data_IF_003831888908
#
_entry.id   IF_003831888908
#
_cell.length_a   1.000
_cell.length_b   1.000
_cell.length_c   1.000
_cell.angle_alpha   90.00
_cell.angle_beta   90.00
_cell.angle_gamma   90.00
#
_symmetry.space_group_name_H-M   'P 1'
#
loop_
_entity.id
_entity.type
_entity.pdbx_description
1 polymer ?
#
# COMPACT_ATOMS: atom_id res chain seq x y z
N UNK A 1 -25.96 -22.52 -18.70
CA UNK A 1 -25.37 -22.20 -17.81
C UNK A 1 -25.91 -20.60 -17.35
N UNK A 2 -26.71 -21.08 -16.09
CA UNK A 2 -27.29 -19.51 -15.31
C UNK A 2 -26.40 -19.49 -14.45
N UNK A 3 -25.92 -18.09 -13.88
CA UNK A 3 -25.21 -17.72 -13.03
C UNK A 3 -26.42 -16.28 -12.48
N UNK A 4 -26.70 -16.00 -11.21
CA UNK A 4 -27.72 -15.17 -10.64
C UNK A 4 -26.98 -14.55 -9.06
N UNK A 5 -27.45 -13.19 -9.57
CA UNK A 5 -26.65 -12.23 -8.66
C UNK A 5 -27.83 -11.14 -8.27
N UNK A 6 -27.91 -11.15 -6.56
CA UNK A 6 -28.66 -10.20 -6.15
C UNK A 6 -28.29 -8.73 -6.51
N UNK A 7 -29.23 -8.03 -7.01
CA UNK A 7 -28.35 -6.85 -7.79
C UNK A 7 -29.54 -5.79 -7.67
N UNK A 8 -29.07 -4.37 -7.28
CA UNK A 8 -29.77 -2.99 -7.22
C UNK A 8 -29.92 -2.53 -9.04
N UNK A 9 -30.92 -2.23 -10.10
CA UNK A 9 -30.75 -1.30 -10.71
C UNK A 9 -30.20 0.36 -10.47
N UNK A 10 -29.61 0.73 -10.64
CA UNK A 10 -29.25 2.18 -10.66
C UNK A 10 -29.24 3.12 -11.87
N UNK A 11 -30.29 4.28 -12.07
CA UNK A 11 -30.17 5.17 -13.12
C UNK A 11 -29.58 6.26 -12.83
N UNK A 12 -28.34 6.75 -13.85
CA UNK A 12 -28.10 7.78 -13.73
C UNK A 12 -27.45 8.20 -14.81
N UNK A 13 -26.93 9.95 -15.22
CA UNK A 13 -26.99 10.76 -16.66
C UNK A 13 -26.34 9.63 -17.34
N UNK A 14 -25.10 8.65 -16.94
CA UNK A 14 -24.30 7.82 -17.58
C UNK A 14 -25.18 6.47 -18.15
N UNK A 15 -26.36 6.54 -17.66
CA UNK A 15 -26.90 5.14 -18.35
C UNK A 15 -27.68 4.37 -17.28
N UNK A 16 -28.11 3.30 -17.34
CA UNK A 16 -28.35 2.13 -16.13
C UNK A 16 -27.45 1.55 -16.32
N UNK A 17 -27.26 0.93 -14.77
CA UNK A 17 -26.05 -0.40 -14.65
C UNK A 17 -26.71 -0.97 -12.77
N UNK A 18 -25.76 -2.09 -13.05
CA UNK A 18 -26.67 -2.92 -11.97
C UNK A 18 -25.06 -2.97 -10.69
N UNK A 19 -25.92 -2.82 -9.27
CA UNK A 19 -25.17 -3.29 -8.10
C UNK A 19 -25.65 -4.23 -7.55
N UNK A 20 -24.37 -4.99 -7.44
CA UNK A 20 -24.77 -6.28 -6.04
C UNK A 20 -23.65 -6.50 -5.78
N UNK A 21 -23.80 -7.99 -4.96
CA UNK A 21 -22.59 -8.79 -4.96
C UNK A 21 -22.41 -10.28 -5.18
N UNK A 22 -21.41 -10.54 -5.43
CA UNK A 22 -20.77 -12.41 -5.91
C UNK A 22 -19.73 -12.35 -4.98
N UNK A 23 -19.85 -13.98 -5.10
CA UNK A 23 -18.45 -14.40 -4.63
C UNK A 23 -17.53 -14.11 -5.44
N UNK A 24 -16.07 -14.09 -4.81
CA UNK A 24 -15.06 -13.36 -5.71
C UNK A 24 -14.47 -14.68 -6.10
N UNK A 25 -14.73 -15.96 -5.92
CA UNK A 25 -14.48 -16.89 -6.97
C UNK A 25 -15.04 -17.20 -8.53
N UNK A 26 -16.40 -16.76 -7.90
CA UNK A 26 -17.47 -16.58 -9.48
C UNK A 26 -17.12 -15.87 -10.18
N UNK A 27 -17.08 -14.89 -9.68
CA UNK A 27 -16.53 -13.07 -10.76
C UNK A 27 -15.60 -13.87 -10.81
N UNK A 28 -14.00 -14.27 -10.15
CA UNK A 28 -12.76 -14.55 -10.97
C UNK A 28 -13.33 -15.86 -12.15
N UNK A 29 -14.05 -16.80 -12.31
CA UNK A 29 -14.07 -17.81 -12.79
C UNK A 29 -14.90 -17.09 -14.30
N UNK A 30 -16.01 -15.95 -14.44
CA UNK A 30 -16.15 -15.62 -15.16
C UNK A 30 -15.57 -14.82 -16.16
N UNK A 31 -14.96 -14.02 -15.49
CA UNK A 31 -13.83 -13.10 -15.84
C UNK A 31 -12.38 -13.40 -15.94
N UNK A 32 -11.91 -14.69 -16.09
CA UNK A 32 -11.08 -15.25 -16.05
C UNK A 32 -9.76 -15.16 -17.26
N UNK A 33 -10.78 -15.02 -18.80
CA UNK A 33 -9.55 -14.88 -19.74
C UNK A 33 -9.45 -13.56 -19.88
N UNK A 34 -9.71 -12.55 -19.36
CA UNK A 34 -9.49 -11.19 -19.12
C UNK A 34 -8.30 -11.12 -18.24
N UNK A 35 -8.60 -11.21 -17.22
CA UNK A 35 -6.96 -11.76 -15.73
C UNK A 35 -5.85 -12.11 -16.42
N UNK A 36 -6.48 -13.58 -17.44
CA UNK A 36 -5.37 -13.83 -17.64
C UNK A 36 -4.55 -13.38 -18.80
N UNK A 37 -5.33 -12.73 -20.12
CA UNK A 37 -5.01 -11.99 -20.98
C UNK A 37 -3.75 -10.53 -20.19
N UNK A 38 -4.02 -10.40 -18.98
CA UNK A 38 -3.36 -8.87 -18.44
C UNK A 38 -2.07 -9.02 -17.51
N UNK A 39 -2.01 -10.95 -17.29
CA UNK A 39 -0.85 -11.73 -16.53
C UNK A 39 0.21 -11.83 -17.97
N UNK A 40 0.12 -12.37 -18.68
CA UNK A 40 0.26 -12.58 -19.62
C UNK A 40 1.19 -11.94 -20.71
N UNK A 41 1.04 -10.36 -21.03
CA UNK A 41 1.16 -9.25 -21.92
C UNK A 41 2.94 -8.82 -20.96
N UNK A 42 3.91 -9.45 -21.83
CA UNK A 42 5.22 -8.87 -21.36
C UNK A 42 5.21 -7.92 -22.89
N UNK A 43 4.74 -9.09 -23.97
CA UNK A 43 5.12 -8.40 -25.48
C UNK A 43 4.14 -7.66 -25.97
N UNK A 44 3.69 -6.66 -25.81
CA UNK A 44 3.93 -5.41 -26.40
C UNK A 44 2.47 -5.27 -27.94
N UNK A 45 1.34 -6.09 -27.69
CA UNK A 45 0.31 -5.79 -28.80
C UNK A 45 -0.65 -5.38 -27.76
N UNK A 46 -0.74 -3.70 -28.03
CA UNK A 46 -2.10 -3.35 -27.92
C UNK A 46 -3.04 -4.44 -26.94
N UNK A 47 -3.28 -3.22 -25.96
CA UNK A 47 -4.49 -3.68 -24.95
C UNK A 47 -5.30 -2.90 -25.65
N UNK A 48 -6.82 -3.69 -25.75
CA UNK A 48 -7.63 -3.16 -27.10
C UNK A 48 -8.21 -1.82 -26.78
N UNK A 49 -7.52 -1.26 -26.14
CA UNK A 49 -8.11 0.27 -25.58
C UNK A 49 -6.95 1.14 -25.17
N UNK A 50 -5.76 0.68 -24.84
CA UNK A 50 -4.84 1.74 -24.88
C UNK A 50 -5.16 2.43 -23.25
N UNK A 51 -6.16 1.76 -22.45
CA UNK A 51 -6.72 2.48 -21.61
C UNK A 51 -6.10 1.50 -19.89
N UNK A 52 -5.89 0.50 -20.07
CA UNK A 52 -5.42 -0.54 -19.09
C UNK A 52 -4.50 -0.56 -18.34
N UNK A 53 -3.96 -0.62 -17.47
CA UNK A 53 -2.95 -0.26 -16.34
C UNK A 53 -2.14 -1.51 -16.74
N UNK A 54 -0.92 -2.16 -16.73
CA UNK A 54 0.02 -2.85 -16.81
C UNK A 54 -0.02 -3.73 -14.99
N UNK A 55 -1.18 -4.78 -15.19
CA UNK A 55 -0.96 -5.72 -13.55
C UNK A 55 0.85 -5.31 -12.98
N UNK A 56 1.22 -5.42 -11.88
CA UNK A 56 2.11 -5.18 -11.18
C UNK A 56 2.35 -6.40 -10.46
N UNK A 57 2.86 -7.18 -10.49
CA UNK A 57 3.10 -8.26 -9.80
C UNK A 57 3.12 -8.05 -8.49
N UNK A 58 4.24 -6.90 -7.68
CA UNK A 58 4.50 -6.54 -6.40
C UNK A 58 3.44 -5.97 -5.88
N UNK A 59 2.14 -5.49 -6.94
CA UNK A 59 0.98 -4.82 -6.14
C UNK A 59 0.19 -6.09 -5.88
N UNK A 60 0.14 -7.19 -6.52
CA UNK A 60 -0.85 -8.20 -7.10
C UNK A 60 -0.07 -8.92 -5.60
N UNK A 61 1.02 -9.50 -5.24
CA UNK A 61 1.47 -9.82 -4.10
C UNK A 61 1.36 -9.28 -2.72
N UNK A 62 1.09 -7.99 -2.76
CA UNK A 62 0.56 -7.14 -1.53
C UNK A 62 -1.25 -7.13 -1.47
N UNK A 63 -1.84 -7.21 -2.28
CA UNK A 63 -3.19 -7.52 -2.44
C UNK A 63 -3.21 -9.06 -1.23
N UNK A 64 -3.02 -10.39 -2.20
CA UNK A 64 -2.85 -11.54 -1.90
C UNK A 64 -1.98 -11.52 -0.19
N UNK A 65 -1.37 -10.82 -0.27
CA UNK A 65 -1.38 -10.74 1.43
C UNK A 65 -1.95 -9.93 2.18
N UNK A 66 -2.93 -9.33 2.07
CA UNK A 66 -3.73 -8.36 2.76
C UNK A 66 -5.06 -9.51 2.30
N UNK A 67 -5.54 -9.71 1.45
CA UNK A 67 -6.61 -10.73 1.50
C UNK A 67 -6.34 -11.48 2.72
N UNK A 68 -5.40 -12.23 2.69
CA UNK A 68 -5.34 -13.51 3.90
C UNK A 68 -5.05 -12.73 5.08
N UNK A 69 -5.68 -11.42 5.66
CA UNK A 69 -5.13 -10.94 6.83
C UNK A 69 -6.60 -10.95 7.57
N UNK A 70 -6.90 -11.38 8.88
CA UNK A 70 -8.27 -11.68 9.56
C UNK A 70 -9.24 -10.06 9.33
N UNK A 71 -8.91 -9.08 8.76
CA UNK A 71 -8.95 -7.83 8.65
C UNK A 71 -9.24 -7.34 7.44
N UNK A 72 -8.90 -8.28 6.17
CA UNK A 72 -8.68 -7.86 4.63
C UNK A 72 -10.87 -7.32 4.38
N UNK A 73 -10.34 -5.93 4.05
CA UNK A 73 -12.04 -5.49 3.42
C UNK A 73 -12.19 -5.19 1.88
N UNK A 74 -12.47 -5.66 0.73
CA UNK A 74 -12.91 -4.57 -0.12
C UNK A 74 -14.06 -4.23 -0.07
N UNK A 75 -14.23 -2.57 0.25
CA UNK A 75 -15.95 -1.96 0.25
C UNK A 75 -15.97 -1.06 -0.76
N UNK A 76 -15.01 -1.18 -1.67
CA UNK A 76 -15.09 -0.56 -3.50
C UNK A 76 -15.59 -1.86 -3.96
N UNK A 77 -16.36 -1.48 -4.93
CA UNK A 77 -17.25 -2.02 -6.16
C UNK A 77 -16.13 -2.62 -6.74
N UNK A 78 -16.43 -4.03 -7.43
CA UNK A 78 -15.12 -4.04 -8.65
C UNK A 78 -16.06 -3.59 -10.04
N UNK A 79 -15.93 -2.78 -10.67
CA UNK A 79 -16.65 -3.01 -11.84
C UNK A 79 -16.46 -3.31 -13.33
N UNK A 80 -17.33 -4.24 -13.75
CA UNK A 80 -17.43 -5.05 -14.89
C UNK A 80 -18.27 -4.80 -16.14
N UNK A 81 -17.93 -4.75 -17.05
CA UNK A 81 -18.95 -4.86 -18.31
C UNK A 81 -19.42 -6.47 -18.63
N UNK A 82 -20.40 -6.35 -19.06
CA UNK A 82 -21.10 -7.52 -19.32
C UNK A 82 -21.53 -7.65 -21.05
N UNK A 83 -21.24 -8.47 -21.83
CA UNK A 83 -22.11 -8.42 -23.09
C UNK A 83 -23.13 -9.36 -23.61
N UNK A 84 -24.18 -8.54 -23.41
CA UNK A 84 -25.47 -9.41 -23.87
C UNK A 84 -25.47 -9.44 -25.55
N UNK A 85 -25.13 -10.63 -26.10
CA UNK A 85 -24.82 -10.76 -27.23
C UNK A 85 -26.43 -10.77 -28.26
N UNK A 86 -27.43 -10.80 -27.41
CA UNK A 86 -29.04 -10.76 -27.95
C UNK A 86 -29.28 -9.19 -28.40
N UNK A 87 -29.15 -8.76 -27.24
CA UNK A 87 -29.61 -7.42 -26.98
C UNK A 87 -28.33 -6.42 -28.03
N UNK A 88 -27.30 -6.71 -28.04
CA UNK A 88 -26.21 -6.26 -29.66
C UNK A 88 -27.03 -6.23 -30.26
N UNK A 89 -27.58 -7.75 -30.41
CA UNK A 89 -28.03 -8.04 -31.74
C UNK A 89 -29.39 -7.19 -31.99
N UNK A 90 -30.37 -6.79 -30.99
CA UNK A 90 -31.26 -5.70 -31.32
C UNK A 90 -31.38 -4.52 -31.37
N UNK A 91 -29.87 -4.32 -30.84
CA UNK A 91 -29.37 -3.01 -31.53
C UNK A 91 -29.10 -2.37 -32.22
N UNK A 92 -27.99 -3.57 -33.17
CA UNK A 92 -27.38 -2.95 -34.47
C UNK A 92 -28.74 -3.55 -35.31
N UNK A 93 -29.41 -4.28 -35.22
CA UNK A 93 -30.84 -4.60 -36.31
C UNK A 93 -31.69 -3.14 -36.39
N UNK A 94 -31.42 -2.76 -35.18
CA UNK A 94 -31.84 -1.11 -34.83
C UNK A 94 -31.51 -0.13 -35.74
N UNK A 95 -30.07 -0.19 -35.87
CA UNK A 95 -29.06 1.00 -36.39
C UNK A 95 -28.80 0.37 -37.87
N UNK A 96 -28.69 -0.68 -38.16
CA UNK A 96 -28.82 -1.36 -39.62
C UNK A 96 -30.45 -1.45 -40.54
N UNK A 97 -31.55 -0.74 -39.40
CA UNK A 97 -32.94 -0.46 -40.47
C UNK A 97 -32.72 0.86 -41.24
N UNK A 98 -31.40 1.60 -41.01
CA UNK A 98 -31.41 2.98 -41.99
C UNK A 98 -30.38 2.28 -43.00
N UNK A 99 -30.17 0.71 -43.18
CA UNK A 99 -29.06 0.18 -44.45
C UNK A 99 -29.80 -1.02 -44.96
N UNK A 100 -30.41 -1.25 -45.66
CA UNK A 100 -31.00 -2.12 -46.24
C UNK A 100 -30.66 -3.55 -46.57
N UNK A 101 -30.55 -4.30 -45.70
CA UNK A 101 -31.11 -5.88 -46.22
C UNK A 101 -30.36 -7.27 -45.61
N UNK A 102 -31.36 -7.87 -45.17
CA UNK A 102 -30.95 -9.25 -45.14
C UNK A 102 -30.08 -10.33 -44.83
N UNK A 103 -30.13 -10.78 -43.61
CA UNK A 103 -29.76 -12.15 -43.98
C UNK A 103 -30.00 -12.93 -42.11
N UNK A 104 -31.41 -13.20 -42.19
CA UNK A 104 -31.79 -14.22 -41.43
C UNK A 104 -30.80 -15.72 -41.11
N UNK A 105 -30.33 -15.27 -40.22
CA UNK A 105 -29.96 -16.28 -39.79
C UNK A 105 -30.56 -16.70 -38.41
N UNK A 106 -31.04 -17.66 -37.90
CA UNK A 106 -31.28 -18.60 -36.70
C UNK A 106 -30.44 -18.92 -36.45
N UNK A 107 -29.43 -18.61 -35.53
CA UNK A 107 -28.06 -19.02 -35.11
C UNK A 107 -29.21 -19.55 -33.85
N UNK A 108 -29.41 -20.69 -33.32
CA UNK A 108 -29.35 -21.31 -32.31
C UNK A 108 -29.85 -20.72 -31.18
N UNK A 109 -30.56 -19.95 -30.30
CA UNK A 109 -30.73 -19.00 -28.88
C UNK A 109 -29.58 -19.75 -27.84
N UNK A 110 -28.86 -20.62 -27.95
CA UNK A 110 -28.59 -21.68 -26.90
C UNK A 110 -27.26 -20.92 -26.95
N UNK A 111 -26.39 -20.86 -27.66
CA UNK A 111 -25.32 -20.60 -27.86
C UNK A 111 -24.55 -18.76 -27.25
N UNK A 112 -25.37 -17.92 -27.15
CA UNK A 112 -25.84 -16.63 -26.52
C UNK A 112 -25.39 -16.62 -25.09
N UNK A 113 -24.90 -15.40 -24.77
CA UNK A 113 -24.88 -14.67 -23.83
C UNK A 113 -25.54 -13.66 -23.50
N UNK A 114 -26.70 -13.96 -22.59
CA UNK A 114 -27.80 -13.32 -22.19
C UNK A 114 -28.11 -12.85 -21.00
N UNK A 115 -28.50 -11.77 -20.49
CA UNK A 115 -29.04 -10.95 -19.36
C UNK A 115 -30.08 -10.59 -19.28
N UNK A 116 -30.99 -11.18 -17.93
CA UNK A 116 -31.98 -10.31 -18.06
C UNK A 116 -32.06 -10.00 -16.02
N UNK A 117 -33.13 -9.00 -16.14
CA UNK A 117 -33.26 -8.66 -14.47
C UNK A 117 -34.82 -8.48 -14.19
N UNK A 118 -34.94 -9.28 -13.01
CA UNK A 118 -36.35 -9.17 -12.43
C UNK A 118 -35.92 -9.54 -11.38
N UNK A 119 -37.01 -9.55 -10.21
CA UNK A 119 -36.77 -9.10 -8.94
C UNK A 119 -35.75 -9.37 -7.91
N UNK A 120 -34.92 -8.09 -8.19
CA UNK A 120 -33.91 -7.43 -7.96
C UNK A 120 -32.55 -8.65 -7.91
N UNK A 121 -32.74 -9.69 -9.45
CA UNK A 121 -31.86 -10.24 -9.30
C UNK A 121 -31.26 -10.39 -10.97
N UNK A 122 -30.35 -10.41 -11.11
CA UNK A 122 -29.55 -10.88 -12.91
C UNK A 122 -28.88 -11.90 -12.74
N UNK A 123 -29.98 -12.27 -13.55
CA UNK A 123 -29.83 -13.64 -14.09
C UNK A 123 -28.82 -13.57 -15.24
N UNK A 124 -28.03 -14.30 -15.83
CA UNK A 124 -26.59 -14.53 -17.17
C UNK A 124 -26.77 -15.49 -16.88
N UNK A 125 -27.53 -16.15 -18.29
CA UNK A 125 -27.28 -17.40 -19.31
C UNK A 125 -26.30 -17.44 -19.96
N UNK A 126 -25.64 -18.20 -20.28
CA UNK A 126 -24.65 -18.51 -20.75
C UNK A 126 -23.99 -19.99 -20.88
N UNK A 127 -23.53 -20.08 -22.32
CA UNK A 127 -22.52 -21.67 -22.37
C UNK A 127 -21.87 -21.75 -22.07
N UNK A 128 -21.20 -23.15 -21.34
CA UNK A 128 -20.30 -23.47 -20.74
C UNK A 128 -18.60 -23.20 -20.84
N UNK A 129 -18.57 -22.97 -22.28
CA UNK A 129 -16.93 -22.41 -23.05
C UNK A 129 -17.20 -21.36 -23.36
N UNK A 130 -18.44 -20.01 -22.87
CA UNK A 130 -17.94 -18.69 -22.92
C UNK A 130 -17.78 -18.23 -21.53
N UNK A 131 -18.48 -19.23 -20.54
CA UNK A 131 -17.60 -18.75 -19.05
C UNK A 131 -17.02 -17.99 -18.32
N UNK A 132 -15.57 -18.33 -19.16
CA UNK A 132 -14.29 -17.37 -18.60
C UNK A 132 -14.39 -15.85 -19.55
N UNK A 133 -15.26 -15.53 -20.52
CA UNK A 133 -14.95 -14.85 -21.69
C UNK A 133 -16.88 -13.43 -20.89
N UNK A 134 -17.17 -13.97 -20.04
CA UNK A 134 -18.93 -13.38 -19.42
C UNK A 134 -18.20 -11.79 -19.43
N UNK A 135 -17.36 -11.66 -18.02
CA UNK A 135 -17.26 -10.40 -17.56
C UNK A 135 -16.10 -9.67 -18.01
N UNK A 136 -15.91 -8.47 -18.15
CA UNK A 136 -14.73 -8.03 -18.81
C UNK A 136 -14.47 -6.95 -17.58
N UNK A 137 -13.32 -6.75 -16.74
CA UNK A 137 -12.96 -5.84 -15.89
C UNK A 137 -12.83 -4.89 -16.51
N UNK A 138 -13.70 -3.41 -15.95
CA UNK A 138 -12.93 -2.25 -15.84
C UNK A 138 -11.95 -1.67 -14.97
N UNK A 139 -12.45 -1.91 -13.82
CA UNK A 139 -12.34 -1.54 -12.83
C UNK A 139 -12.04 -2.27 -11.32
N UNK A 140 -11.16 -2.61 -10.96
CA UNK A 140 -10.57 -3.57 -9.59
C UNK A 140 -9.67 -4.77 -10.16
N UNK A 141 -8.96 -5.01 -11.51
CA UNK A 141 -7.86 -5.86 -11.89
C UNK A 141 -7.08 -6.46 -10.89
N UNK A 142 -6.16 -5.75 -10.23
CA UNK A 142 -5.33 -5.96 -9.46
C UNK A 142 -6.14 -6.62 -8.31
N UNK A 143 -7.09 -6.36 -8.05
CA UNK A 143 -7.92 -6.61 -6.87
C UNK A 143 -7.97 -8.09 -7.31
N UNK A 144 -8.79 -8.56 -8.10
CA UNK A 144 -9.24 -9.58 -8.64
C UNK A 144 -7.78 -10.51 -9.41
N UNK A 145 -6.59 -10.09 -9.69
CA UNK A 145 -5.51 -10.83 -9.80
C UNK A 145 -5.06 -11.41 -8.36
N UNK A 146 -5.18 -10.82 -7.40
CA UNK A 146 -4.69 -10.96 -5.95
C UNK A 146 -5.20 -12.52 -5.29
N UNK A 147 -6.75 -12.60 -5.94
CA UNK A 147 -7.36 -14.16 -5.46
C UNK A 147 -6.76 -15.19 -6.33
N UNK A 148 -6.50 -16.02 -5.49
CA UNK A 148 -5.98 -17.36 -6.00
C UNK A 148 -6.91 -18.72 -5.52
N UNK A 149 -6.73 -20.03 -5.69
CA UNK A 149 -7.42 -21.09 -5.01
C UNK A 149 -7.20 -21.03 -3.30
N UNK A 150 -5.98 -20.65 -3.07
CA UNK A 150 -5.75 -20.44 -1.93
C UNK A 150 -6.75 -19.24 -0.40
N UNK A 151 -7.36 -18.44 -1.15
CA UNK A 151 -8.03 -17.34 -0.48
C UNK A 151 -9.44 -16.52 -0.94
N UNK A 152 -9.97 -17.33 -1.55
CA UNK A 152 -11.54 -17.48 -2.08
C UNK A 152 -12.27 -17.26 -0.77
N UNK A 153 -11.67 -17.81 0.05
CA UNK A 153 -12.42 -18.20 1.45
C UNK A 153 -11.53 -17.47 2.28
N UNK A 154 -12.56 -17.08 3.73
CA UNK A 154 -11.89 -16.24 4.78
C UNK A 154 -12.38 -17.51 6.28
N UNK A 155 -11.24 -17.75 7.00
CA UNK A 155 -12.05 -17.91 8.21
C UNK A 155 -12.79 -17.02 9.22
N UNK A 156 -14.00 -16.90 9.58
CA UNK A 156 -14.25 -15.64 10.28
C UNK A 156 -14.23 -15.69 11.56
N UNK A 157 -14.42 -14.46 12.45
CA UNK A 157 -14.27 -14.63 14.47
C UNK A 157 -14.85 -15.96 14.87
N UNK A 158 -15.83 -16.40 14.25
CA UNK A 158 -16.41 -17.88 14.84
C UNK A 158 -15.18 -18.99 14.40
N UNK A 159 -14.64 -18.58 14.08
CA UNK A 159 -13.96 -20.13 13.11
C UNK A 159 -14.35 -20.84 11.98
N UNK A 160 -15.85 -19.80 11.41
CA UNK A 160 -16.24 -20.44 9.86
C UNK A 160 -15.74 -20.21 8.90
N UNK A 161 -15.63 -20.78 7.60
CA UNK A 161 -15.15 -20.81 6.11
C UNK A 161 -16.02 -20.44 5.30
N UNK A 162 -16.06 -18.95 5.20
CA UNK A 162 -17.27 -18.52 4.24
C UNK A 162 -16.65 -18.36 3.10
N UNK A 163 -17.29 -18.00 1.86
CA UNK A 163 -16.80 -17.46 0.71
C UNK A 163 -16.67 -15.69 0.65
N UNK A 164 -15.26 -15.33 0.05
CA UNK A 164 -14.81 -13.79 0.48
C UNK A 164 -16.22 -13.36 -1.05
N UNK A 165 -17.26 -12.54 -0.36
CA UNK A 165 -17.80 -11.83 -1.40
C UNK A 165 -17.53 -10.45 -1.60
N UNK A 166 -17.33 -9.98 -3.08
CA UNK A 166 -17.21 -8.56 -3.37
C UNK A 166 -18.28 -8.07 -3.92
N UNK A 167 -18.67 -6.41 -3.87
CA UNK A 167 -19.22 -5.75 -4.14
C UNK A 167 -19.11 -5.48 -5.44
N UNK A 168 -19.80 -5.49 -6.66
CA UNK A 168 -19.86 -5.22 -7.71
C UNK A 168 -20.81 -4.44 -8.58
N UNK A 169 -20.24 -3.62 -9.55
CA UNK A 169 -21.02 -2.76 -10.35
C UNK A 169 -21.19 -3.03 -11.87
N UNK A 170 -22.15 -3.76 -12.68
CA UNK A 170 -22.22 -4.34 -13.74
C UNK A 170 -22.73 -3.31 -15.01
N UNK A 171 -22.13 -2.89 -15.74
CA UNK A 171 -22.54 -2.20 -17.33
C UNK A 171 -23.12 -3.69 -17.84
N UNK A 172 -24.44 -3.71 -18.71
CA UNK A 172 -25.18 -4.00 -19.79
C UNK A 172 -24.73 -3.64 -20.70
N UNK A 173 -24.56 -4.24 -21.70
CA UNK A 173 -24.25 -3.64 -23.13
C UNK A 173 -23.88 -2.05 -22.97
N UNK A 174 -22.60 -1.79 -22.57
CA UNK A 174 -21.73 -0.45 -22.46
C UNK A 174 -21.12 -0.64 -23.40
N UNK A 175 -21.26 0.33 -24.71
CA UNK A 175 -20.49 0.85 -25.64
C UNK A 175 -18.97 0.53 -25.35
N UNK A 176 -17.63 0.50 -26.39
CA UNK A 176 -16.33 0.73 -25.88
C UNK A 176 -15.92 2.23 -25.37
N UNK A 177 -16.65 3.35 -26.10
CA UNK A 177 -16.60 4.62 -25.40
C UNK A 177 -17.27 4.96 -23.80
N UNK A 178 -18.30 4.40 -23.93
CA UNK A 178 -18.84 4.37 -22.24
C UNK A 178 -17.69 3.61 -21.75
N UNK A 179 -17.59 2.18 -21.66
CA UNK A 179 -16.55 1.59 -20.78
C UNK A 179 -15.06 2.55 -20.73
N UNK A 180 -14.28 3.19 -21.88
CA UNK A 180 -13.61 4.03 -21.65
C UNK A 180 -13.80 5.15 -20.60
N UNK A 181 -14.94 6.16 -20.35
CA UNK A 181 -15.11 6.86 -19.55
C UNK A 181 -15.11 6.92 -18.52
N UNK A 182 -15.97 5.52 -18.24
CA UNK A 182 -16.20 5.09 -17.03
C UNK A 182 -14.73 4.60 -15.79
N UNK A 183 -13.90 4.31 -16.76
CA UNK A 183 -12.13 3.87 -16.37
C UNK A 183 -11.75 5.50 -15.99
N UNK A 184 -11.75 6.34 -17.08
CA UNK A 184 -11.24 7.94 -17.17
C UNK A 184 -11.71 8.45 -15.83
N UNK A 185 -12.90 8.12 -15.39
CA UNK A 185 -13.23 9.40 -14.45
C UNK A 185 -13.17 8.63 -13.25
N UNK A 186 -13.39 7.14 -12.96
CA UNK A 186 -12.89 6.53 -11.94
C UNK A 186 -11.30 6.70 -11.27
N UNK A 187 -10.74 6.56 -12.25
CA UNK A 187 -9.14 6.60 -12.13
C UNK A 187 -8.63 8.05 -12.17
N UNK A 188 -8.65 9.06 -12.61
CA UNK A 188 -8.35 10.36 -12.51
C UNK A 188 -9.04 11.15 -11.58
N UNK A 189 -9.75 11.06 -10.63
CA UNK A 189 -10.21 11.73 -9.77
C UNK A 189 -9.84 11.12 -8.41
N UNK A 190 -9.03 10.02 -8.61
CA UNK A 190 -8.76 9.50 -6.88
C UNK A 190 -7.29 10.29 -6.58
N UNK A 191 -7.54 10.60 -5.70
CA UNK A 191 -6.34 11.63 -4.84
C UNK A 191 -5.76 10.32 -3.51
N UNK A 192 -4.51 10.19 -3.77
CA UNK A 192 -4.03 9.14 -2.51
C UNK A 192 -4.06 9.96 -0.94
N UNK A 193 -4.62 9.32 0.00
CA UNK A 193 -4.36 9.41 0.81
C UNK A 193 -3.65 10.33 1.76
N UNK A 194 -3.16 11.29 2.22
CA UNK A 194 -1.84 11.45 3.07
C UNK A 194 -1.21 10.13 4.12
N UNK A 195 0.00 10.30 3.61
CA UNK A 195 0.40 9.25 4.84
C UNK A 195 0.59 9.50 5.93
N UNK A 196 0.82 10.60 6.24
CA UNK A 196 0.75 11.13 8.01
C UNK A 196 -0.68 11.23 8.22
N UNK A 197 -1.72 11.40 7.81
CA UNK A 197 -3.03 10.94 8.36
C UNK A 197 -3.30 9.38 8.30
N UNK A 198 -2.95 8.52 7.70
CA UNK A 198 -3.03 7.80 7.49
C UNK A 198 -2.24 6.71 9.23
N UNK A 199 -1.08 7.44 9.39
CA UNK A 199 -0.24 7.03 10.64
C UNK A 199 -1.31 7.56 11.70
N UNK A 200 -1.89 8.58 11.32
CA UNK A 200 -2.22 8.93 12.79
C UNK A 200 -3.49 8.08 13.19
N UNK A 201 -4.52 7.50 12.37
CA UNK A 201 -5.30 6.86 11.94
C UNK A 201 -4.93 5.55 12.68
N UNK A 202 -3.58 4.61 12.23
CA UNK A 202 -3.09 3.86 12.70
C UNK A 202 -3.08 3.85 14.35
N UNK A 203 -2.72 5.44 15.13
CA UNK A 203 -3.08 5.42 16.56
C UNK A 203 -4.08 4.87 17.05
N UNK A 204 -5.29 4.80 16.52
CA UNK A 204 -6.85 4.15 16.98
C UNK A 204 -6.78 2.93 16.98
N UNK A 205 -6.32 2.35 16.07
CA UNK A 205 -5.95 0.87 15.80
C UNK A 205 -5.22 0.00 17.53
N UNK A 206 -5.91 -0.53 17.75
CA UNK A 206 -6.05 -1.66 19.13
C UNK A 206 -4.72 -2.28 19.07
N UNK A 207 -4.16 -3.16 17.93
CA UNK A 207 -3.23 -4.34 18.08
C UNK A 207 -1.70 -3.30 17.63
N UNK A 208 -0.89 -3.57 18.24
CA UNK A 208 0.96 -3.13 17.97
C UNK A 208 1.40 -2.98 16.41
N UNK A 209 2.02 -2.54 15.88
CA UNK A 209 2.32 -1.81 15.01
C UNK A 209 3.67 -1.87 14.70
N UNK A 210 4.46 -2.07 13.82
CA UNK A 210 5.64 -1.04 13.99
C UNK A 210 5.38 0.26 13.21
N UNK A 211 4.52 0.82 12.49
CA UNK A 211 4.02 1.81 12.81
C UNK A 211 3.61 2.87 13.63
N UNK A 212 2.54 2.08 13.98
CA UNK A 212 1.89 2.26 15.56
C UNK A 212 2.80 2.93 16.11
N UNK A 213 4.54 2.17 16.71
CA UNK A 213 4.91 2.50 17.65
C UNK A 213 5.99 3.28 17.35
N UNK A 214 6.56 3.52 16.03
CA UNK A 214 6.97 4.45 15.41
C UNK A 214 5.97 6.11 15.15
N UNK A 215 5.19 5.87 15.04
CA UNK A 215 4.24 6.76 15.19
C UNK A 215 4.22 7.70 16.71
N UNK A 216 4.05 6.75 17.59
CA UNK A 216 4.01 7.52 19.14
C UNK A 216 5.06 7.99 19.48
N UNK A 217 6.42 7.02 18.96
CA UNK A 217 7.39 7.58 19.33
C UNK A 217 7.85 9.31 18.58
N UNK A 218 7.65 9.26 17.51
CA UNK A 218 7.44 10.62 16.77
C UNK A 218 6.41 11.68 17.17
N UNK A 219 4.81 11.23 18.22
CA UNK A 219 4.45 12.51 19.20
C UNK A 219 5.37 12.42 19.96
N UNK A 220 5.85 11.70 20.68
CA UNK A 220 6.43 11.75 21.99
C UNK A 220 7.55 13.19 21.88
N UNK A 221 7.99 12.50 20.65
CA UNK A 221 9.41 14.01 20.81
C UNK A 221 9.36 15.35 20.09
N UNK A 222 7.98 14.64 19.47
CA UNK A 222 7.77 16.08 18.97
C UNK A 222 7.19 17.16 20.11
N UNK A 223 6.72 16.81 21.21
CA UNK A 223 5.77 17.23 22.06
C UNK A 223 6.73 17.51 23.43
N UNK A 224 8.14 17.50 23.65
CA UNK A 224 8.45 17.34 24.46
C UNK A 224 9.82 18.51 24.10
N UNK A 225 9.64 19.69 25.01
CA UNK A 225 10.27 21.01 25.01
C UNK A 225 12.17 20.46 24.85
N UNK A 226 12.45 19.77 25.75
CA UNK A 226 13.76 19.26 25.91
C UNK A 226 14.65 18.16 24.57
N UNK A 227 13.42 18.01 23.50
CA UNK A 227 13.60 16.92 22.05
C UNK A 227 14.21 17.86 20.95
N UNK A 228 14.99 16.98 20.44
CA UNK A 228 15.83 17.88 19.01
C UNK A 228 14.58 17.73 18.08
N UNK A 229 13.50 17.10 18.41
CA UNK A 229 12.58 17.14 17.36
C UNK A 229 11.18 18.05 17.85
N UNK A 230 11.39 19.07 18.95
CA UNK A 230 10.25 19.83 19.65
C UNK A 230 9.49 20.92 18.28
N UNK A 231 8.39 20.46 18.10
CA UNK A 231 7.59 21.26 17.13
C UNK A 231 8.50 21.15 15.70
N UNK A 232 9.08 19.89 15.37
CA UNK A 232 9.50 20.19 13.87
C UNK A 232 8.64 19.41 12.74
N UNK A 233 7.85 18.85 13.56
CA UNK A 233 6.86 17.49 12.84
C UNK A 233 5.89 17.72 12.43
N UNK A 234 5.35 18.63 11.23
CA UNK A 234 4.10 18.46 10.63
C UNK A 234 3.26 17.42 11.01
N UNK A 235 2.14 17.65 11.38
CA UNK A 235 0.88 16.64 11.79
C UNK A 235 -0.20 16.51 10.35
N UNK A 236 -0.81 15.56 10.81
CA UNK A 236 -1.60 15.26 9.47
C UNK A 236 -1.50 15.86 8.26
N UNK A 237 -0.35 16.12 7.72
CA UNK A 237 -0.28 16.43 6.50
C UNK A 237 -0.09 17.98 6.19
N UNK A 238 -0.52 18.97 7.21
CA UNK A 238 -0.63 20.32 7.45
C UNK A 238 0.57 21.28 8.47
N UNK A 239 0.72 22.40 8.07
CA UNK A 239 1.26 22.88 9.40
C UNK A 239 0.44 22.58 10.69
N UNK A 240 0.85 22.63 11.59
CA UNK A 240 0.03 22.56 12.74
C UNK A 240 -0.25 23.60 13.64
N UNK A 241 1.09 23.98 13.34
CA UNK A 241 1.08 25.56 14.09
C UNK A 241 1.47 27.16 13.49
N UNK A 242 0.38 27.50 13.66
CA UNK A 242 0.51 29.46 12.70
C UNK A 242 2.26 29.99 13.32
N UNK A 243 2.97 30.19 12.14
CA UNK A 243 4.06 30.95 12.57
C UNK A 243 5.59 30.03 13.06
N UNK A 244 5.05 28.96 12.94
CA UNK A 244 6.27 28.50 13.49
C UNK A 244 6.60 27.07 12.30
N UNK A 245 8.14 27.16 12.01
CA UNK A 245 8.83 26.47 11.38
C UNK A 245 8.98 24.73 11.47
N UNK A 246 8.07 24.24 10.71
CA UNK A 246 7.51 22.58 10.81
C UNK A 246 8.99 22.13 9.66
N UNK A 247 9.74 21.64 10.10
CA UNK A 247 10.90 21.45 8.95
C UNK A 247 10.72 19.92 8.04
N UNK A 248 9.39 19.35 9.07
CA UNK A 248 10.25 18.24 9.22
C UNK A 248 8.76 17.16 8.72
N UNK A 249 8.14 16.22 7.77
CA UNK A 249 6.80 15.46 8.07
C UNK A 249 7.11 14.17 8.92
N UNK A 250 5.74 14.01 9.74
CA UNK A 250 5.35 12.71 9.94
C UNK A 250 5.70 11.58 9.51
N UNK A 251 5.13 10.94 8.35
CA UNK A 251 5.67 10.29 7.47
C UNK A 251 6.88 10.03 6.69
N UNK A 252 7.60 11.02 6.79
CA UNK A 252 9.10 10.81 6.54
C UNK A 252 9.84 10.22 7.95
N UNK A 253 9.36 10.69 9.23
CA UNK A 253 10.12 10.48 10.33
C UNK A 253 9.52 8.65 10.79
N UNK A 254 8.07 8.12 10.58
CA UNK A 254 7.70 6.80 11.27
C UNK A 254 8.29 6.45 9.52
N UNK A 255 8.08 6.72 8.42
CA UNK A 255 8.50 5.23 7.31
C UNK A 255 10.38 5.46 7.50
N UNK A 256 11.03 6.03 8.33
CA UNK A 256 12.90 5.50 8.57
C UNK A 256 13.00 5.26 9.83
N UNK A 257 11.92 5.49 10.76
CA UNK A 257 12.03 4.63 11.93
C UNK A 257 11.51 3.48 11.73
N UNK A 258 10.07 2.64 10.72
CA UNK A 258 10.12 1.48 10.55
C UNK A 258 11.25 0.61 9.71
N UNK A 259 12.27 1.22 9.58
CA UNK A 259 13.18 0.68 8.67
C UNK A 259 14.26 0.20 9.33
N UNK A 260 14.18 0.62 10.42
CA UNK A 260 15.45 0.38 11.70
C UNK A 260 14.40 -1.25 12.25
N UNK A 261 13.21 -1.38 12.13
CA UNK A 261 12.59 -2.40 13.16
C UNK A 261 12.13 -3.36 12.12
N UNK A 262 11.55 -2.96 10.76
CA UNK A 262 11.27 -4.40 10.40
C UNK A 262 11.43 -4.42 8.51
N UNK A 263 11.84 -5.78 8.06
CA UNK A 263 11.73 -6.23 7.06
C UNK A 263 10.58 -5.60 6.12
N UNK A 264 9.22 -6.06 6.78
CA UNK A 264 7.96 -6.50 5.83
C UNK A 264 7.19 -6.12 7.40
N UNK A 265 6.76 -4.49 7.47
CA UNK A 265 6.03 -4.37 8.38
C UNK A 265 4.45 -4.72 8.64
N UNK A 266 3.84 -5.22 7.20
CA UNK A 266 3.11 -5.60 7.09
C UNK A 266 2.82 -7.37 8.18
N UNK A 267 3.63 -7.97 7.77
CA UNK A 267 3.80 -9.45 8.37
C UNK A 267 3.48 -8.89 9.55
N UNK A 268 4.28 -8.73 10.34
CA UNK A 268 4.91 -7.95 11.74
C UNK A 268 3.32 -7.76 12.57
N UNK A 269 2.88 -6.64 11.66
CA UNK A 269 1.62 -6.69 12.34
C UNK A 269 0.18 -7.30 11.97
N UNK A 270 0.57 -8.35 11.58
CA UNK A 270 -0.44 -9.06 10.74
C UNK A 270 -0.34 -10.27 12.23
N UNK A 271 0.86 -10.85 12.41
CA UNK A 271 1.55 -11.57 13.14
C UNK A 271 1.31 -11.58 14.43
N UNK A 272 1.35 -9.96 15.11
CA UNK A 272 1.09 -9.64 16.64
C UNK A 272 -0.31 -9.57 16.41
N UNK A 273 -1.36 -8.87 15.49
CA UNK A 273 -2.68 -8.80 15.32
C UNK A 273 -3.23 -10.68 16.27
N UNK A 274 -2.77 -11.80 15.08
CA UNK A 274 -2.89 -13.28 15.16
C UNK A 274 -2.74 -13.78 16.69
N UNK A 275 -1.76 -12.92 17.28
CA UNK A 275 -1.27 -13.51 18.91
C UNK A 275 -1.97 -13.29 19.25
N UNK A 276 -2.83 -11.56 19.22
CA UNK A 276 -3.78 -10.62 20.20
C UNK A 276 -5.08 -11.30 20.37
N UNK A 277 -5.34 -12.12 19.26
CA UNK A 277 -6.98 -13.07 18.91
C UNK A 277 -6.57 -14.30 19.00
N UNK A 278 -5.76 -14.87 19.74
CA UNK A 278 -5.90 -16.58 19.87
C UNK A 278 -6.30 -17.37 18.95
N UNK A 279 -6.00 -16.63 17.68
CA UNK A 279 -5.83 -18.17 16.78
C UNK A 279 -5.21 -18.92 16.89
N UNK A 280 -6.24 -19.96 17.25
CA UNK A 280 -4.98 -21.46 17.70
C UNK A 280 -4.13 -22.23 16.18
N UNK A 281 -4.32 -21.66 15.36
CA UNK A 281 -3.87 -21.87 14.09
C UNK A 281 -3.05 -21.63 13.33
N UNK A 282 -2.12 -20.46 13.98
CA UNK A 282 -0.93 -19.82 13.59
C UNK A 282 0.47 -20.60 14.13
N UNK A 283 0.96 -21.23 13.10
CA UNK A 283 1.82 -22.66 13.35
C UNK A 283 3.09 -21.90 13.37
N UNK A 284 3.76 -20.57 13.03
CA UNK A 284 4.56 -20.04 13.54
C UNK A 284 4.82 -19.27 14.71
N UNK A 285 5.87 -20.04 15.78
CA UNK A 285 6.34 -19.49 16.90
C UNK A 285 7.21 -17.91 17.16
N UNK A 286 7.79 -17.53 15.73
CA UNK A 286 8.64 -16.83 15.86
C UNK A 286 8.16 -15.77 14.49
N UNK A 287 8.21 -14.34 14.59
CA UNK A 287 7.66 -13.65 13.19
C UNK A 287 8.95 -14.25 12.68
N UNK A 288 8.46 -13.47 10.87
CA UNK A 288 9.46 -14.08 9.40
C UNK A 288 10.68 -13.33 9.67
N UNK A 289 11.59 -13.79 9.02
CA UNK A 289 13.16 -12.73 8.94
C UNK A 289 13.48 -11.89 10.62
N UNK A 290 13.53 -12.89 11.55
CA UNK A 290 14.23 -13.11 12.63
C UNK A 290 15.41 -13.64 13.02
N UNK A 291 16.26 -13.91 12.27
CA UNK A 291 17.42 -14.37 12.24
C UNK A 291 18.49 -13.35 12.70
N UNK A 292 19.26 -13.73 12.71
CA UNK A 292 20.97 -12.68 13.36
C UNK A 292 21.64 -12.06 12.37
N UNK A 293 21.47 -12.09 11.27
CA UNK A 293 21.92 -11.42 9.72
C UNK A 293 20.74 -10.07 9.63
N UNK A 294 19.15 -10.95 10.01
CA UNK A 294 17.59 -10.04 9.94
C UNK A 294 18.12 -8.72 11.08
N UNK A 295 18.07 -9.17 12.44
CA UNK A 295 18.86 -8.44 13.49
C UNK A 295 19.62 -7.52 13.46
N UNK A 296 20.64 -7.79 12.99
CA UNK A 296 21.60 -7.21 12.41
C UNK A 296 21.56 -5.82 11.67
N UNK A 297 20.55 -5.91 10.56
CA UNK A 297 20.02 -5.44 9.71
C UNK A 297 18.95 -4.50 9.88
N UNK A 298 18.21 -4.85 10.88
CA UNK A 298 17.01 -4.31 11.74
C UNK A 298 17.49 -4.39 13.33
N UNK A 299 17.77 -3.20 13.68
CA UNK A 299 18.24 -3.27 15.36
C UNK A 299 17.45 -3.14 16.17
N UNK A 300 16.48 -2.42 15.76
CA UNK A 300 15.46 -2.22 16.50
C UNK A 300 14.23 -3.35 16.60
N UNK A 301 14.55 -4.14 15.50
CA UNK A 301 13.44 -5.65 15.77
C UNK A 301 13.04 -6.35 16.96
N UNK A 302 14.45 -6.94 17.62
CA UNK A 302 14.15 -7.67 19.23
C UNK A 302 13.40 -6.57 19.91
N UNK A 303 14.41 -4.91 20.35
CA UNK A 303 13.79 -4.55 21.01
C UNK A 303 12.12 -4.16 21.07
N UNK A 304 11.76 -3.96 19.41
CA UNK A 304 10.54 -4.19 19.03
C UNK A 304 9.54 -5.79 19.94
N UNK A 305 10.23 -6.07 19.26
CA UNK A 305 9.15 -7.48 19.55
C UNK A 305 9.08 -8.03 20.84
N UNK A 306 9.94 -7.74 21.48
CA UNK A 306 10.20 -7.69 23.47
C UNK A 306 9.36 -6.12 24.32
N UNK A 307 8.89 -5.60 23.27
CA UNK A 307 8.03 -4.41 23.98
C UNK A 307 8.73 -3.52 24.20
N UNK A 308 10.18 -3.10 24.01
CA UNK A 308 11.09 -2.03 24.62
C UNK A 308 10.80 -0.62 23.62
N UNK A 309 9.58 -0.37 23.23
CA UNK A 309 9.23 1.08 22.63
C UNK A 309 10.47 1.91 23.00
N UNK A 310 10.02 2.06 24.59
CA UNK A 310 11.14 3.18 24.92
C UNK A 310 12.71 2.92 24.82
N UNK A 311 13.11 2.05 24.88
CA UNK A 311 14.35 1.80 24.79
C UNK A 311 14.60 2.20 22.96
N UNK A 312 13.34 2.05 22.56
CA UNK A 312 14.20 2.36 21.18
C UNK A 312 13.42 4.10 21.05
N UNK A 313 12.48 4.92 21.38
CA UNK A 313 12.83 6.16 21.67
C UNK A 313 13.99 7.25 22.18
N UNK A 314 14.66 6.03 23.23
CA UNK A 314 15.65 6.86 24.24
C UNK A 314 17.03 6.71 23.25
N UNK A 315 17.18 5.51 22.54
CA UNK A 315 18.44 5.52 21.55
C UNK A 315 18.06 6.67 20.27
N UNK A 316 17.20 6.68 19.77
CA UNK A 316 16.88 7.77 18.62
C UNK A 316 17.03 9.47 19.48
N UNK A 317 16.40 9.12 20.30
CA UNK A 317 16.61 10.86 21.34
C UNK A 317 18.16 10.93 21.36
N UNK A 318 18.84 10.07 22.06
CA UNK A 318 20.10 10.33 22.09
C UNK A 318 20.98 10.57 21.01
N UNK A 319 20.80 10.05 20.07
CA UNK A 319 21.38 10.41 18.42
C UNK A 319 21.09 11.56 17.92
N UNK A 320 19.98 11.94 18.16
CA UNK A 320 19.67 13.33 17.29
C UNK A 320 19.96 14.35 18.51
N UNK A 321 19.81 14.41 19.54
CA UNK A 321 20.94 15.11 20.11
C UNK A 321 21.78 15.18 20.29
N UNK A 322 22.46 14.52 19.73
CA UNK A 322 24.33 14.47 19.73
C UNK A 322 24.32 15.00 18.46
N UNK A 323 23.50 14.53 16.94
CA UNK A 323 23.09 15.37 15.64
C UNK A 323 23.09 17.16 16.06
N UNK A 324 22.21 17.40 17.17
CA UNK A 324 22.12 18.96 17.56
C UNK A 324 23.20 19.20 17.93
N UNK A 325 23.77 18.58 18.70
CA UNK A 325 24.95 19.14 19.71
C UNK A 325 26.02 19.31 18.56
N UNK A 326 26.62 18.39 17.56
CA UNK A 326 27.61 18.74 16.79
C UNK A 326 27.05 19.60 15.75
N UNK A 327 26.03 19.71 14.98
CA UNK A 327 25.73 20.61 14.28
C UNK A 327 24.54 21.50 14.49
N UNK A 328 24.65 22.06 15.53
CA UNK A 328 23.70 23.59 15.70
C UNK A 328 23.05 23.68 14.78
N UNK A 329 23.61 24.76 14.22
CA UNK A 329 22.94 25.86 13.32
C UNK A 329 22.79 24.53 11.96
N UNK A 330 23.22 24.14 11.70
CA UNK A 330 22.68 23.21 10.49
C UNK A 330 21.02 22.43 10.93
N UNK A 331 21.24 21.73 12.22
CA UNK A 331 20.06 21.78 12.78
C UNK A 331 18.81 22.87 13.52
N UNK A 332 19.31 23.76 13.52
CA UNK A 332 18.46 24.94 14.36
C UNK A 332 17.18 25.00 13.45
N UNK A 333 16.15 24.62 14.24
CA UNK A 333 14.43 24.92 13.58
C UNK A 333 14.35 25.77 12.14
N UNK A 334 14.96 27.11 12.50
CA UNK A 334 14.99 28.14 11.49
C UNK A 334 15.57 28.46 10.08
N UNK A 335 16.62 27.51 10.11
CA UNK A 335 17.59 27.58 8.98
C UNK A 335 17.23 26.60 8.18
N UNK A 336 16.49 27.33 7.43
CA UNK A 336 15.37 26.62 5.96
C UNK A 336 16.32 25.96 4.77
N UNK A 337 17.66 26.61 4.94
CA UNK A 337 18.87 26.74 3.66
C UNK A 337 19.34 24.82 3.89
N UNK A 338 19.98 24.57 5.23
CA UNK A 338 20.05 23.66 5.94
C UNK A 338 19.43 22.40 5.01
N UNK A 339 20.19 21.46 4.56
CA UNK A 339 19.59 20.31 4.23
C UNK A 339 19.33 18.87 5.15
N UNK A 340 19.54 19.04 6.78
CA UNK A 340 19.43 18.55 7.72
C UNK A 340 17.84 18.60 8.27
N UNK A 341 17.36 19.71 7.99
CA UNK A 341 16.10 20.38 7.81
C UNK A 341 14.94 19.84 7.05
N UNK A 342 15.68 19.27 6.27
CA UNK A 342 14.75 18.73 5.18
C UNK A 342 14.63 17.33 5.25
N UNK A 343 13.67 16.48 4.37
CA UNK A 343 13.31 15.21 4.45
C UNK A 343 14.28 14.46 4.15
N UNK A 344 15.27 15.00 3.65
CA UNK A 344 16.77 14.07 2.92
C UNK A 344 17.48 14.13 3.54
N UNK A 345 17.62 14.93 4.59
CA UNK A 345 18.74 14.83 5.65
C UNK A 345 18.52 14.21 7.35
N UNK A 346 16.67 14.45 7.16
CA UNK A 346 16.35 13.44 8.18
C UNK A 346 16.48 12.35 7.66
N UNK A 347 16.55 11.72 6.42
CA UNK A 347 16.75 10.34 6.02
C UNK A 347 18.26 9.97 6.08
N UNK A 348 18.91 10.58 5.92
CA UNK A 348 20.81 10.59 5.56
C UNK A 348 20.70 10.30 7.44
N UNK A 349 20.13 10.69 8.22
CA UNK A 349 20.91 10.37 9.76
C UNK A 349 20.26 9.32 10.39
N UNK A 350 18.81 9.09 9.98
CA UNK A 350 18.57 7.57 10.09
C UNK A 350 19.21 6.61 10.11
N UNK A 351 19.84 6.70 8.56
CA UNK A 351 20.77 5.78 7.68
C UNK A 351 22.02 5.44 8.27
N UNK A 352 22.63 6.86 8.70
CA UNK A 352 23.75 6.39 9.48
C UNK A 352 23.43 5.98 10.78
N UNK A 353 22.62 6.13 11.98
CA UNK A 353 22.26 5.28 13.13
C UNK A 353 22.12 4.08 12.76
N UNK A 354 20.92 3.66 11.52
CA UNK A 354 21.15 2.24 11.50
C UNK A 354 22.39 1.37 11.01
N UNK A 355 23.71 2.16 10.25
CA UNK A 355 24.61 1.86 9.66
C UNK A 355 25.47 1.83 11.40
N UNK A 356 25.63 2.85 12.19
CA UNK A 356 26.16 2.76 13.76
C UNK A 356 25.84 1.02 14.60
N UNK A 357 24.20 0.97 15.00
CA UNK A 357 23.80 -0.07 15.39
C UNK A 357 24.02 -1.53 14.88
N UNK A 358 23.57 -1.14 13.24
CA UNK A 358 24.08 -2.51 12.88
C UNK A 358 25.81 -3.15 13.03
N UNK A 359 26.68 -2.01 12.98
CA UNK A 359 28.01 -2.59 13.44
C UNK A 359 28.07 -2.84 14.49
N UNK A 360 27.62 -2.24 15.76
CA UNK A 360 27.38 -2.55 17.28
C UNK A 360 27.36 -3.64 17.23
N UNK A 361 26.20 -4.09 16.72
CA UNK A 361 25.70 -5.83 16.33
C UNK A 361 26.40 -6.69 15.77
N UNK A 362 26.91 -6.47 15.16
CA UNK A 362 28.43 -7.40 13.95
C UNK A 362 29.27 -7.74 14.77
N UNK A 363 29.48 -6.60 15.88
CA UNK A 363 30.89 -7.09 16.62
C UNK A 363 29.90 -7.86 17.79
N UNK A 364 28.93 -8.12 18.10
CA UNK A 364 28.44 -8.80 19.84
C UNK A 364 28.35 -7.81 20.35
N UNK A 365 28.57 -6.22 20.14
CA UNK A 365 27.89 -5.42 21.34
C UNK A 365 26.38 -5.25 21.53
N UNK A 366 26.55 -4.41 22.43
CA UNK A 366 25.11 -4.25 22.92
C UNK A 366 24.79 -2.39 22.52
N UNK A 367 23.32 -2.71 21.52
CA UNK A 367 22.84 -0.87 21.07
C UNK A 367 22.38 -0.31 22.34
N UNK A 368 21.70 -0.77 23.39
CA UNK A 368 21.66 -0.18 24.55
C UNK A 368 22.67 0.52 25.46
N UNK A 369 23.88 0.30 25.26
CA UNK A 369 24.82 1.02 25.93
C UNK A 369 25.29 2.57 25.26
N UNK A 370 24.57 2.65 24.18
CA UNK A 370 24.43 3.78 23.64
C UNK A 370 23.99 5.19 24.23
N UNK A 371 24.60 6.14 24.29
CA UNK A 371 23.79 7.46 25.15
C UNK A 371 24.36 8.24 23.94
N UNK A 372 23.78 9.84 24.64
CA UNK A 372 24.54 11.06 24.23
C UNK A 372 25.73 11.29 23.70
N UNK A 373 26.57 10.80 24.51
CA UNK A 373 28.04 11.16 24.60
C UNK A 373 29.02 10.48 24.04
N UNK A 374 28.05 8.65 23.36
CA UNK A 374 28.88 7.74 22.85
C UNK A 374 28.82 8.04 21.19
N UNK A 375 27.30 8.82 20.93
CA UNK A 375 27.24 8.95 19.67
C UNK A 375 27.40 10.79 19.25
N UNK A 376 28.18 11.54 19.86
CA UNK A 376 29.00 12.92 20.28
C UNK A 376 30.60 12.27 20.04
N UNK A 377 30.81 11.19 20.47
CA UNK A 377 32.63 10.90 19.77
C UNK A 377 32.34 10.21 18.86
N UNK A 378 31.44 9.34 18.20
CA UNK A 378 31.33 9.12 17.11
C UNK A 378 30.93 10.22 15.72
N UNK A 379 29.96 10.82 16.12
CA UNK A 379 29.92 12.22 15.11
C UNK A 379 30.71 13.50 15.16
N UNK A 380 31.60 13.51 15.97
CA UNK A 380 32.52 15.06 16.28
C UNK A 380 34.16 14.01 15.52
N UNK A 381 34.18 12.50 15.12
CA UNK A 381 35.09 12.39 14.85
C UNK A 381 35.29 12.52 13.19
N UNK A 382 34.28 13.18 12.60
CA UNK A 382 33.62 13.48 11.16
C UNK A 382 34.37 14.73 11.18
N UNK A 383 34.42 15.20 9.71
CA UNK A 383 35.77 16.61 9.72
C UNK A 383 34.11 17.50 9.08
N UNK A 384 33.23 17.26 8.91
CA UNK A 384 32.17 18.08 8.78
C UNK A 384 31.61 19.46 9.84
N UNK A 385 31.90 20.65 9.14
CA UNK A 385 31.07 21.60 9.62
C UNK A 385 29.54 22.23 9.26
N UNK A 386 28.63 22.82 10.16
CA UNK A 386 27.67 23.02 10.00
C UNK A 386 27.57 23.54 8.09
N UNK A 387 28.46 24.35 7.69
CA UNK A 387 28.11 24.96 6.09
C UNK A 387 28.63 23.67 5.43
N UNK A 388 28.94 22.61 5.41
CA UNK A 388 28.60 21.61 4.68
C UNK A 388 26.89 21.44 4.14
N UNK A 389 26.24 21.28 5.05
CA UNK A 389 24.88 21.21 5.37
C UNK A 389 23.98 22.60 4.15
N UNK A 390 24.57 23.66 4.28
CA UNK A 390 24.07 25.11 3.82
C UNK A 390 24.53 25.03 2.58
N UNK A 391 25.88 24.54 2.17
CA UNK A 391 26.07 24.32 0.68
C UNK A 391 25.31 23.60 -0.22
N UNK A 392 24.68 22.40 0.77
CA UNK A 392 24.16 21.01 -0.53
C UNK A 392 22.78 21.42 -0.64
N UNK A 393 22.20 21.23 -1.85
CA UNK A 393 21.12 21.02 -2.60
C UNK A 393 20.29 19.72 -2.33
N UNK A 394 18.95 20.35 -2.09
CA UNK A 394 18.60 19.34 -1.45
C UNK A 394 17.58 18.27 -2.20
N UNK A 395 18.55 17.29 -2.72
CA UNK A 395 17.92 16.23 -3.44
C UNK A 395 18.16 14.68 -3.36
N UNK A 396 17.41 14.11 -3.92
CA UNK A 396 17.52 12.17 -3.01
C UNK A 396 18.82 11.78 -3.15
N UNK A 397 19.44 12.65 -4.17
CA UNK A 397 21.05 12.14 -4.74
C UNK A 397 21.57 12.68 -3.35
N UNK A 398 21.62 13.70 -2.99
CA UNK A 398 22.48 14.67 -2.02
C UNK A 398 21.96 13.76 -0.53
N UNK A 399 20.76 13.15 -0.44
CA UNK A 399 20.65 12.66 0.91
C UNK A 399 21.30 11.10 0.89
N UNK A 400 21.67 10.37 -0.34
CA UNK A 400 22.34 9.52 -0.58
C UNK A 400 24.02 9.82 -0.25
N UNK A 401 24.47 10.99 -0.61
CA UNK A 401 25.33 11.29 -0.52
C UNK A 401 26.38 11.74 0.62
N UNK A 402 25.47 12.84 1.58
CA UNK A 402 25.40 13.10 2.91
C UNK A 402 25.62 11.58 3.59
N UNK A 403 25.08 10.93 3.50
CA UNK A 403 25.18 9.29 3.96
C UNK A 403 26.57 8.82 3.63
N UNK A 404 26.71 9.06 2.35
CA UNK A 404 28.12 8.09 1.96
C UNK A 404 29.22 8.73 2.22
N UNK A 405 29.23 10.22 2.50
CA UNK A 405 30.15 11.02 2.73
C UNK A 405 30.72 10.94 4.26
N UNK A 406 29.76 10.98 5.18
CA UNK A 406 29.69 10.45 6.63
C UNK A 406 30.34 9.28 6.98
N UNK A 407 30.00 8.20 6.38
CA UNK A 407 29.86 6.77 6.26
C UNK A 407 31.14 6.45 6.11
N UNK A 408 32.24 6.96 4.74
CA UNK A 408 32.99 7.08 4.65
C UNK A 408 34.14 7.31 5.74
N UNK A 409 34.12 8.73 6.00
CA UNK A 409 35.06 9.43 6.77
C UNK A 409 34.88 8.24 8.59
N UNK A 410 34.16 7.78 8.67
CA UNK A 410 33.76 6.94 9.96
C UNK A 410 34.51 5.51 9.64
N UNK A 411 34.39 4.40 8.61
CA UNK A 411 34.65 3.71 8.09
C UNK A 411 35.35 3.33 6.81
N UNK A 412 35.49 4.07 6.31
CA UNK A 412 36.62 3.90 4.79
C UNK A 412 35.36 3.58 3.86
N UNK A 413 36.20 3.44 2.62
CA UNK A 413 35.37 3.13 1.12
C UNK A 413 34.56 1.62 1.59
N UNK A 414 34.69 1.31 2.62
CA UNK A 414 33.73 -0.25 2.55
C UNK A 414 32.21 0.33 3.14
N UNK A 415 31.73 1.69 2.94
CA UNK A 415 30.61 2.12 3.40
C UNK A 415 29.16 1.74 2.10
#
# INVERSE_FOLDING_TARGET
>A
MILSIDAFKVSQPIGDFYIGKIDAKKLYEISKADVRRMEVDENGIESYLGIQRKIKDSRVEEIKDYISTVDATFPNSIIVSINDEELDEELDKELDKELDKELDKELDNKDKVTVTWSNNKLEIEYPEDKKPYIANILDGQHRMAGFDDDNFNYENYKGEVKPFELVVTIFVNSDMSLQAKVFAMVNQNQTKVNKSLVYDLESLSKSRSPWRSSHLIAVYLNLRDNSPFYHRVKRLGVKTRRNESEPLTQAAFVDNLVKLISPIPQNDRNYLMSKERSMFNFKKNEPDRFDEKDLVNFPFRKLFFDGQDKDIMRIVFCFFTAVNNVWPKAWGKENSVSVLNKTVGLIAMMRLLKKILSNELRVGGDILSFDTQRFISILSSIEFNDDYFESAEATTKTGVKIYKDIAVKIWGDES
#
